data_IF_179004214891
#
_entry.id   IF_179004214891
#
_cell.length_a   1.000
_cell.length_b   1.000
_cell.length_c   1.000
_cell.angle_alpha   90.00
_cell.angle_beta   90.00
_cell.angle_gamma   90.00
#
_symmetry.space_group_name_H-M   'P 1'
#
loop_
_entity.id
_entity.type
_entity.pdbx_description
1 polymer ?
#
# COMPACT_ATOMS: atom_id res chain seq x y z
N UNK A 1 14.14 -0.92 21.41
CA UNK A 1 12.20 -2.50 21.12
C UNK A 1 11.34 -2.09 21.08
N UNK A 2 10.41 -1.40 20.14
CA UNK A 2 8.76 -0.91 20.19
C UNK A 2 8.35 -2.04 19.51
N UNK A 3 7.96 -3.03 19.29
CA UNK A 3 7.38 -4.34 18.61
C UNK A 3 5.76 -3.12 18.52
N UNK A 4 5.84 -2.28 17.57
CA UNK A 4 4.65 -1.85 16.64
C UNK A 4 3.54 -3.34 16.54
N UNK A 5 2.91 -3.29 17.08
CA UNK A 5 2.05 -4.89 17.27
C UNK A 5 1.42 -4.73 15.42
N UNK A 6 1.55 -6.22 14.80
CA UNK A 6 1.00 -6.12 13.61
C UNK A 6 -0.66 -6.34 13.56
N UNK A 7 -1.19 -5.82 13.09
CA UNK A 7 -2.91 -5.78 12.74
C UNK A 7 -2.98 -6.98 12.29
N UNK A 8 -3.16 -7.80 13.54
CA UNK A 8 -4.15 -9.26 12.72
C UNK A 8 -5.37 -8.95 12.10
N UNK A 9 -5.82 -9.53 11.23
CA UNK A 9 -7.02 -9.06 10.26
C UNK A 9 -8.18 -9.41 11.01
N UNK A 10 -8.74 -8.10 12.07
CA UNK A 10 -9.81 -8.17 12.78
C UNK A 10 -11.05 -7.83 10.93
N UNK A 11 -11.23 -8.99 11.32
CA UNK A 11 -13.24 -8.84 11.32
C UNK A 11 -13.93 -8.14 12.09
N UNK A 12 -14.36 -7.09 11.42
CA UNK A 12 -14.67 -6.06 11.60
C UNK A 12 -15.76 -6.30 12.78
N UNK A 13 -16.04 -6.90 14.04
CA UNK A 13 -17.32 -7.30 14.28
C UNK A 13 -18.56 -6.64 14.02
N UNK A 14 -19.72 -7.70 13.66
CA UNK A 14 -20.97 -6.75 13.38
C UNK A 14 -21.17 -5.62 13.71
N UNK A 15 -21.15 -4.96 15.07
CA UNK A 15 -21.56 -4.37 15.59
C UNK A 15 -20.39 -2.94 15.72
N UNK A 16 -19.14 -3.12 15.13
CA UNK A 16 -18.71 -2.06 14.40
C UNK A 16 -18.59 -1.57 13.58
N UNK A 17 -19.69 -2.03 11.86
CA UNK A 17 -19.67 -1.97 10.38
C UNK A 17 -20.53 -0.77 10.92
N UNK A 18 -21.14 -0.57 11.30
CA UNK A 18 -22.55 0.39 11.15
C UNK A 18 -21.53 2.19 11.67
N UNK A 19 -20.59 2.15 12.47
CA UNK A 19 -20.60 3.26 13.01
C UNK A 19 -18.90 3.71 12.18
N UNK A 20 -18.22 2.36 11.29
CA UNK A 20 -17.22 2.55 10.30
C UNK A 20 -17.84 3.18 9.52
N UNK A 21 -18.60 2.77 8.97
CA UNK A 21 -18.99 2.84 7.66
C UNK A 21 -20.13 4.86 7.87
N UNK A 22 -20.55 4.98 8.56
CA UNK A 22 -20.67 6.44 9.21
C UNK A 22 -19.96 7.26 8.86
N UNK A 23 -18.66 7.09 9.65
CA UNK A 23 -17.71 8.02 9.75
C UNK A 23 -17.06 8.42 8.24
N UNK A 24 -16.78 7.37 7.07
CA UNK A 24 -16.39 6.95 5.93
C UNK A 24 -17.33 7.97 5.21
N UNK A 25 -18.85 7.68 5.40
CA UNK A 25 -19.99 8.09 4.39
C UNK A 25 -19.73 9.89 5.03
N UNK A 26 -19.55 10.05 5.52
CA UNK A 26 -19.51 11.66 6.68
C UNK A 26 -18.35 12.56 6.09
N UNK A 27 -17.26 11.87 5.43
CA UNK A 27 -15.88 12.38 5.60
C UNK A 27 -15.57 12.88 6.53
N UNK A 28 -15.78 12.46 7.89
CA UNK A 28 -15.42 12.69 9.12
C UNK A 28 -13.32 12.59 9.63
N UNK A 29 -12.80 12.28 8.86
CA UNK A 29 -11.48 12.30 8.68
C UNK A 29 -10.72 13.34 8.96
N UNK A 30 -10.48 13.77 10.07
CA UNK A 30 -10.02 15.53 9.95
C UNK A 30 -8.40 15.50 8.66
N UNK A 31 -9.12 16.44 8.07
CA UNK A 31 -8.32 16.59 6.61
C UNK A 31 -8.11 16.55 5.48
N UNK A 32 -9.01 15.82 4.79
CA UNK A 32 -8.63 15.45 3.39
C UNK A 32 -9.99 15.38 2.47
N UNK A 33 -9.97 16.23 1.42
CA UNK A 33 -10.34 16.77 0.31
C UNK A 33 -11.50 15.96 -0.50
N UNK A 34 -11.35 14.41 0.45
CA UNK A 34 -12.02 13.16 -0.07
C UNK A 34 -13.33 13.62 -0.07
N UNK A 35 -14.30 12.91 -1.43
CA UNK A 35 -15.65 13.24 -1.49
C UNK A 35 -16.27 12.26 -0.52
N UNK A 36 -17.76 12.07 -0.26
CA UNK A 36 -18.33 11.15 0.90
C UNK A 36 -18.63 10.04 -0.10
N UNK A 37 -18.23 8.65 0.78
CA UNK A 37 -18.35 7.79 0.13
C UNK A 37 -17.65 6.60 0.68
N UNK A 38 -17.96 5.56 0.95
CA UNK A 38 -16.89 4.25 1.69
C UNK A 38 -15.82 4.27 0.85
N UNK A 39 -16.28 3.58 -0.50
CA UNK A 39 -14.51 3.81 -1.61
C UNK A 39 -15.33 4.59 -2.57
N UNK A 40 -14.05 5.17 -2.94
CA UNK A 40 -14.12 6.38 -3.83
C UNK A 40 -13.24 6.39 -5.39
N UNK A 41 -13.93 7.66 -6.00
CA UNK A 41 -13.04 8.02 -7.32
C UNK A 41 -11.81 8.60 -6.97
N UNK A 42 -11.49 9.02 -5.78
CA UNK A 42 -10.22 9.67 -5.44
C UNK A 42 -8.95 8.26 -5.25
N UNK A 43 -9.80 7.42 -4.50
CA UNK A 43 -9.16 6.09 -3.84
C UNK A 43 -8.93 5.25 -4.63
N UNK A 44 -9.82 5.54 -6.01
CA UNK A 44 -9.32 4.36 -7.31
C UNK A 44 -8.25 4.94 -7.89
N UNK A 45 -8.27 6.41 -7.75
CA UNK A 45 -7.29 7.16 -8.48
C UNK A 45 -5.96 6.91 -7.84
N UNK A 46 -5.43 6.75 -6.49
CA UNK A 46 -4.69 6.54 -5.47
C UNK A 46 -3.72 5.12 -5.99
N UNK A 47 -4.62 4.48 -6.02
CA UNK A 47 -4.62 2.89 -5.95
C UNK A 47 -3.69 2.78 -7.55
N UNK A 48 -4.37 3.81 -8.40
CA UNK A 48 -3.49 3.23 -10.04
C UNK A 48 -2.42 4.17 -10.23
N UNK A 49 -2.38 5.37 -9.28
CA UNK A 49 -0.46 5.81 -9.13
C UNK A 49 -0.04 5.50 -8.66
N UNK A 50 -0.33 4.72 -7.57
CA UNK A 50 0.79 3.40 -7.03
C UNK A 50 1.05 2.58 -8.05
N UNK A 51 0.43 2.27 -8.98
CA UNK A 51 0.32 1.10 -9.77
C UNK A 51 1.10 0.98 -11.09
N UNK A 52 0.76 2.39 -11.79
CA UNK A 52 1.42 2.98 -12.58
C UNK A 52 2.70 3.38 -12.63
N UNK A 53 3.43 4.05 -11.43
CA UNK A 53 4.50 4.31 -11.06
C UNK A 53 5.05 2.69 -10.65
N UNK A 54 4.80 1.67 -9.71
CA UNK A 54 5.45 0.51 -9.98
C UNK A 54 6.01 -0.45 -11.06
N UNK A 55 4.53 0.43 -11.77
CA UNK A 55 4.67 -0.98 -13.43
C UNK A 55 6.38 -0.01 -13.95
N UNK A 56 6.52 1.28 -13.87
CA UNK A 56 7.47 1.83 -14.33
C UNK A 56 9.06 1.74 -13.79
N UNK A 57 9.22 1.17 -12.93
CA UNK A 57 10.27 0.57 -12.17
C UNK A 57 11.12 -0.12 -12.85
N UNK A 58 12.45 -0.04 -13.08
CA UNK A 58 13.38 -0.93 -13.87
C UNK A 58 13.68 -2.31 -13.30
N UNK A 59 13.69 -3.35 -14.11
CA UNK A 59 13.61 -4.76 -13.40
C UNK A 59 14.60 -5.21 -14.34
N UNK A 60 15.47 -4.95 -15.15
CA UNK A 60 16.77 -5.52 -15.76
C UNK A 60 18.15 -4.61 -14.65
N UNK A 61 18.95 -5.47 -14.54
CA UNK A 61 20.00 -5.17 -13.53
C UNK A 61 20.70 -3.82 -14.13
N UNK A 62 21.15 -3.87 -15.35
CA UNK A 62 21.69 -2.88 -16.32
C UNK A 62 20.76 -1.16 -15.90
N UNK A 63 19.31 -1.38 -16.52
CA UNK A 63 18.57 -0.65 -16.28
C UNK A 63 18.26 0.06 -14.53
N UNK A 64 18.50 -0.61 -13.55
CA UNK A 64 18.54 -0.18 -12.33
C UNK A 64 19.61 0.35 -11.80
N UNK A 65 20.95 -0.12 -12.59
CA UNK A 65 22.41 0.98 -12.50
C UNK A 65 22.43 2.20 -13.02
N UNK A 66 21.33 2.29 -14.59
CA UNK A 66 21.24 3.94 -15.21
C UNK A 66 20.43 4.28 -13.96
N UNK A 67 19.35 3.93 -12.97
CA UNK A 67 18.21 4.59 -12.26
C UNK A 67 19.18 5.39 -11.38
N UNK A 68 19.60 4.22 -10.50
CA UNK A 68 20.13 4.47 -9.48
C UNK A 68 21.81 5.30 -9.42
N UNK A 69 22.66 5.21 -10.69
CA UNK A 69 23.55 5.66 -11.15
C UNK A 69 24.99 5.22 -10.77
N UNK A 70 24.84 4.15 -9.84
CA UNK A 70 25.94 3.19 -9.78
C UNK A 70 25.98 2.58 -9.92
N UNK A 71 27.33 1.36 -9.90
CA UNK A 71 27.64 -0.06 -10.13
C UNK A 71 28.27 -0.53 -8.44
N UNK A 72 28.51 0.48 -7.86
CA UNK A 72 29.16 -0.12 -6.28
C UNK A 72 28.97 0.73 -5.06
N UNK A 73 28.44 0.61 -4.03
CA UNK A 73 28.11 1.04 -3.19
C UNK A 73 29.01 0.21 -1.43
N UNK A 74 29.67 1.10 -0.49
CA UNK A 74 30.25 0.90 0.15
C UNK A 74 28.70 0.36 1.45
N UNK A 75 27.64 0.97 0.97
CA UNK A 75 26.33 1.26 1.64
C UNK A 75 25.62 -0.99 1.73
N UNK A 76 25.89 -1.54 2.67
CA UNK A 76 25.38 -3.15 2.34
C UNK A 76 23.70 -2.70 2.22
N UNK A 77 23.11 -3.62 1.16
CA UNK A 77 21.65 -3.56 0.94
C UNK A 77 21.17 -2.62 -0.15
N UNK A 78 22.13 -1.91 -0.54
CA UNK A 78 21.99 -0.79 -1.68
C UNK A 78 22.61 -1.11 -3.11
N UNK A 79 23.14 -2.49 -3.05
CA UNK A 79 24.04 -2.92 -4.12
C UNK A 79 22.90 -3.25 -5.13
N UNK A 80 23.25 -2.94 -6.69
CA UNK A 80 22.43 -2.65 -7.62
C UNK A 80 21.08 -3.65 -8.08
N UNK A 81 21.34 -5.10 -7.37
CA UNK A 81 20.79 -6.46 -7.17
C UNK A 81 19.80 -6.06 -6.45
N UNK A 82 20.51 -5.60 -5.29
CA UNK A 82 19.32 -5.44 -3.99
C UNK A 82 18.21 -5.03 -4.22
N UNK A 83 18.67 -3.50 -4.54
CA UNK A 83 17.63 -2.46 -5.36
C UNK A 83 16.64 -2.83 -6.32
N UNK A 84 16.76 -4.33 -7.18
CA UNK A 84 16.50 -4.60 -8.19
C UNK A 84 15.70 -5.83 -7.87
N UNK A 85 15.35 -6.25 -6.87
CA UNK A 85 14.83 -7.10 -5.76
C UNK A 85 14.29 -6.68 -5.60
N UNK A 86 13.90 -5.55 -4.61
CA UNK A 86 13.08 -4.81 -4.15
C UNK A 86 12.04 -4.22 -5.52
N UNK A 87 12.42 -3.76 -6.81
CA UNK A 87 11.74 -3.04 -7.51
C UNK A 87 11.34 -4.14 -8.63
N UNK A 88 11.33 -5.38 -8.34
CA UNK A 88 10.78 -6.82 -8.79
C UNK A 88 9.70 -7.12 -8.20
N UNK A 89 9.71 -6.76 -7.13
CA UNK A 89 8.26 -7.70 -6.16
C UNK A 89 7.35 -6.07 -6.37
N UNK A 90 7.94 -4.76 -6.24
CA UNK A 90 7.12 -4.22 -6.35
C UNK A 90 6.36 -4.20 -7.66
N UNK A 91 6.61 -4.40 -8.94
CA UNK A 91 6.20 -4.47 -9.65
C UNK A 91 5.40 -5.74 -10.16
N UNK A 92 6.01 -6.73 -9.49
CA UNK A 92 4.92 -7.97 -9.64
C UNK A 92 3.68 -7.66 -8.44
N UNK A 93 3.68 -6.89 -7.90
CA UNK A 93 2.41 -6.21 -6.93
C UNK A 93 1.52 -5.51 -7.58
N UNK A 94 2.01 -4.47 -8.30
CA UNK A 94 1.37 -3.48 -9.43
C UNK A 94 0.91 -3.82 -10.57
N UNK A 95 1.44 -5.47 -11.02
CA UNK A 95 0.95 -6.06 -12.23
C UNK A 95 -0.63 -7.28 -11.06
N UNK A 96 -0.57 -7.72 -9.95
CA UNK A 96 -1.46 -8.05 -9.58
C UNK A 96 -2.92 -7.77 -9.50
N UNK A 97 -2.67 -6.46 -9.32
CA UNK A 97 -3.96 -4.99 -9.07
C UNK A 97 -5.01 -5.48 -10.41
N UNK A 98 -4.35 -5.92 -11.50
CA UNK A 98 -5.51 -6.44 -12.83
C UNK A 98 -6.61 -7.62 -12.20
N UNK A 99 -5.66 -8.35 -11.44
CA UNK A 99 -6.88 -9.83 -11.13
C UNK A 99 -7.54 -8.77 -9.97
N UNK A 100 -7.39 -8.36 -9.18
CA UNK A 100 -8.01 -7.33 -8.50
C UNK A 100 -9.37 -6.30 -8.64
N UNK A 101 -8.93 -5.88 -9.58
CA UNK A 101 -9.61 -4.36 -10.82
C UNK A 101 -11.13 -5.91 -11.34
N UNK A 102 -10.63 -6.74 -11.88
CA UNK A 102 -11.21 -7.78 -13.25
C UNK A 102 -12.24 -8.52 -12.02
N UNK A 103 -11.59 -8.70 -10.89
CA UNK A 103 -12.20 -9.60 -10.24
C UNK A 103 -13.32 -8.88 -9.38
N UNK A 104 -13.33 -7.82 -8.76
CA UNK A 104 -14.02 -6.42 -8.62
C UNK A 104 -15.16 -6.41 -9.25
N UNK A 105 -14.73 -6.00 -10.65
CA UNK A 105 -15.83 -5.33 -11.73
C UNK A 105 -16.69 -6.83 -11.69
N UNK A 106 -16.89 -7.81 -11.83
CA UNK A 106 -17.58 -8.73 -12.63
C UNK A 106 -18.13 -9.49 -11.14
N UNK A 107 -17.81 -9.68 -10.31
CA UNK A 107 -18.44 -9.45 -8.83
C UNK A 107 -19.64 -8.53 -8.69
N UNK A 108 -18.83 -7.74 -8.84
CA UNK A 108 -19.91 -6.24 -8.56
C UNK A 108 -21.85 -6.67 -8.88
N UNK A 109 -21.09 -6.51 -11.21
CA UNK A 109 -21.90 -7.21 -11.73
C UNK A 109 -23.09 -7.94 -11.77
N UNK A 110 -22.28 -9.23 -10.79
CA UNK A 110 -23.42 -10.25 -10.65
C UNK A 110 -23.62 -9.76 -9.48
N UNK A 111 -23.10 -9.44 -8.58
CA UNK A 111 -23.92 -9.12 -6.83
C UNK A 111 -25.31 -8.33 -7.70
N UNK A 112 -25.10 -7.36 -8.31
CA UNK A 112 -26.52 -6.20 -8.94
C UNK A 112 -27.56 -7.38 -9.49
N UNK A 113 -26.42 -7.89 -10.84
CA UNK A 113 -27.94 -9.12 -11.12
C UNK A 113 -28.49 -9.76 -10.25
N UNK A 114 -27.80 -10.50 -9.16
CA UNK A 114 -28.46 -11.41 -8.00
C UNK A 114 -29.22 -10.61 -7.26
N UNK A 115 -28.67 -9.60 -7.10
CA UNK A 115 -29.65 -8.67 -6.39
C UNK A 115 -31.10 -8.68 -6.62
N UNK A 116 -31.22 -7.86 -8.03
CA UNK A 116 -32.33 -7.56 -8.72
C UNK A 116 -33.50 -8.97 -8.75
N UNK A 117 -32.85 -10.17 -8.92
CA UNK A 117 -33.37 -11.17 -9.44
C UNK A 117 -33.87 -12.06 -7.50
N UNK A 118 -33.49 -11.91 -6.54
CA UNK A 118 -33.54 -12.22 -5.57
C UNK A 118 -34.68 -11.10 -4.67
N UNK A 119 -34.57 -9.77 -4.66
CA UNK A 119 -35.66 -8.78 -4.50
C UNK A 119 -36.52 -8.40 -5.44
N UNK A 120 -36.58 -8.88 -6.56
CA UNK A 120 -38.11 -8.89 -7.69
C UNK A 120 -38.35 -10.29 -7.19
N UNK A 121 -38.19 -11.09 -7.35
CA UNK A 121 -38.37 -12.69 -7.14
C UNK A 121 -39.13 -12.53 -5.70
N UNK A 122 -38.37 -12.02 -4.44
CA UNK A 122 -39.22 -12.28 -3.48
C UNK A 122 -40.11 -11.28 -3.03
N UNK A 123 -40.44 -10.41 -3.78
CA UNK A 123 -41.53 -9.18 -3.67
C UNK A 123 -42.59 -9.88 -4.24
N UNK A 124 -42.45 -10.84 -5.39
CA UNK A 124 -43.19 -11.43 -6.29
C UNK A 124 -43.85 -12.53 -5.13
N UNK A 125 -43.27 -13.38 -4.49
CA UNK A 125 -43.60 -13.93 -3.48
C UNK A 125 -44.57 -13.56 -2.52
N UNK A 126 -44.20 -12.12 -1.83
CA UNK A 126 -44.45 -11.40 -0.57
C UNK A 126 -45.90 -11.19 -1.36
N UNK A 127 -45.99 -10.76 -1.97
CA UNK A 127 -47.38 -9.70 -3.16
C UNK A 127 -48.02 -10.99 -2.92
N UNK A 128 -47.96 -12.15 -3.94
CA UNK A 128 -48.99 -13.28 -3.91
C UNK A 128 -49.31 -14.05 -2.27
N UNK A 129 -48.39 -13.93 -1.33
CA UNK A 129 -49.25 -14.01 -0.28
C UNK A 129 -49.83 -13.11 0.70
N UNK A 130 -49.57 -11.72 0.43
CA UNK A 130 -50.47 -10.75 1.10
C UNK A 130 -51.60 -10.66 0.48
N UNK A 131 -51.84 -11.46 -0.66
CA UNK A 131 -53.33 -11.42 -1.20
C UNK A 131 -54.40 -12.38 -0.72
N UNK A 132 -53.21 -13.32 0.00
CA UNK A 132 -53.94 -14.47 0.51
C UNK A 132 -55.26 -13.78 1.54
N UNK A 133 -56.63 -14.27 2.16
CA UNK A 133 -57.72 -14.15 2.63
C UNK A 133 -57.13 -13.86 4.09
N UNK A 134 -56.50 -15.17 4.55
CA UNK A 134 -56.13 -15.68 5.90
C UNK A 134 -54.93 -14.46 5.97
N UNK A 135 -53.70 -13.55 5.51
CA UNK A 135 -52.86 -13.02 5.62
C UNK A 135 -53.54 -11.74 5.79
N UNK A 136 -54.52 -10.85 5.09
CA UNK A 136 -54.98 -9.98 5.14
C UNK A 136 -56.05 -10.12 6.72
N UNK A 137 -56.66 -11.23 6.95
CA UNK A 137 -57.16 -11.10 8.04
C UNK A 137 -56.50 -10.79 9.22
N UNK A 138 -55.56 -11.61 9.55
CA UNK A 138 -54.35 -11.58 10.42
C UNK A 138 -53.45 -10.20 10.27
N UNK A 139 -53.27 -9.51 9.51
CA UNK A 139 -53.04 -7.85 9.65
C UNK A 139 -54.56 -7.15 9.93
N UNK A 140 -55.08 -7.24 9.54
CA UNK A 140 -56.69 -6.34 10.04
C UNK A 140 -56.34 -6.36 11.60
N UNK A 141 -56.44 -7.90 11.88
CA UNK A 141 -56.66 -8.39 13.67
C UNK A 141 -55.23 -7.65 14.09
N UNK A 142 -54.01 -7.55 13.66
CA UNK A 142 -52.91 -6.96 14.49
C UNK A 142 -53.05 -5.22 14.79
N UNK A 143 -53.87 -4.54 13.54
CA UNK A 143 -53.98 -3.41 13.63
C UNK A 143 -55.20 -2.68 15.03
N UNK A 144 -56.20 -3.48 14.72
CA UNK A 144 -57.61 -3.50 15.53
C UNK A 144 -57.08 -3.91 17.39
N UNK A 145 -55.72 -3.97 17.48
CA UNK A 145 -54.89 -4.06 18.46
C UNK A 145 -55.30 -4.92 19.77
N UNK A 146 -55.53 -6.28 19.50
CA UNK A 146 -55.57 -6.99 20.90
C UNK A 146 -55.21 -8.16 20.35
N UNK A 147 -53.83 -8.64 21.17
CA UNK A 147 -52.86 -10.02 20.88
C UNK A 147 -53.63 -11.07 21.38
N UNK A 148 -54.73 -11.36 22.07
CA UNK A 148 -55.75 -11.96 22.45
C UNK A 148 -56.21 -12.89 20.96
N UNK A 149 -56.86 -11.56 20.07
CA UNK A 149 -57.38 -12.07 18.87
C UNK A 149 -56.66 -12.71 17.78
N UNK A 150 -55.79 -12.74 18.03
CA UNK A 150 -54.61 -13.61 16.92
C UNK A 150 -54.19 -14.67 17.24
N UNK A 151 -54.71 -15.13 18.51
CA UNK A 151 -54.66 -16.98 19.06
C UNK A 151 -56.31 -17.19 18.23
N UNK A 152 -56.77 -16.54 18.21
CA UNK A 152 -57.96 -17.26 17.62
C UNK A 152 -58.22 -17.02 15.77
N UNK A 153 -57.14 -17.47 15.13
CA UNK A 153 -56.83 -17.32 13.88
C UNK A 153 -56.43 -18.61 13.70
N UNK A 154 -57.50 -19.56 13.16
CA UNK A 154 -57.05 -21.01 12.70
C UNK A 154 -56.46 -21.02 11.80
N UNK A 155 -55.43 -21.43 11.14
CA UNK A 155 -55.05 -21.95 10.21
C UNK A 155 -55.38 -23.23 9.89
N UNK A 156 -55.62 -23.32 8.67
CA UNK A 156 -56.26 -24.59 8.07
C UNK A 156 -54.74 -25.08 7.26
N UNK A 157 -54.80 -26.57 7.10
CA UNK A 157 -53.79 -27.13 6.47
C UNK A 157 -53.14 -26.45 4.96
N UNK A 158 -54.01 -26.07 4.38
CA UNK A 158 -53.66 -25.65 3.20
C UNK A 158 -53.42 -23.83 3.47
N UNK A 159 -53.52 -23.24 4.24
CA UNK A 159 -52.94 -22.29 5.25
C UNK A 159 -51.20 -22.65 5.69
N UNK A 160 -50.90 -23.49 5.50
CA UNK A 160 -49.33 -24.43 5.67
C UNK A 160 -48.70 -24.80 4.13
N UNK A 161 -49.71 -24.80 3.37
CA UNK A 161 -49.05 -25.37 2.14
C UNK A 161 -48.24 -24.82 0.96
N UNK A 162 -47.00 -24.60 1.20
CA UNK A 162 -46.32 -24.33 -0.17
C UNK A 162 -46.30 -25.42 -1.40
N UNK A 163 -46.95 -24.56 -2.41
CA UNK A 163 -46.86 -25.49 -3.83
C UNK A 163 -45.40 -25.96 -3.87
N UNK A 164 -45.30 -27.34 -4.70
CA UNK A 164 -44.14 -27.84 -4.73
C UNK A 164 -43.22 -27.01 -5.87
N UNK A 165 -44.14 -26.15 -6.97
CA UNK A 165 -43.29 -24.78 -7.41
C UNK A 165 -42.69 -23.92 -6.59
N UNK A 166 -43.17 -23.47 -5.52
CA UNK A 166 -42.50 -22.38 -4.77
C UNK A 166 -41.84 -22.94 -4.32
N UNK A 167 -41.69 -24.76 -3.48
CA UNK A 167 -40.39 -25.53 -2.54
C UNK A 167 -39.17 -25.09 -3.96
N UNK A 168 -39.32 -25.03 -4.96
CA UNK A 168 -38.18 -25.29 -6.41
C UNK A 168 -37.57 -23.44 -6.07
N UNK A 169 -38.56 -22.98 -5.81
CA UNK A 169 -38.01 -21.45 -6.44
C UNK A 169 -37.22 -20.63 -5.48
N UNK A 170 -37.52 -21.46 -4.05
CA UNK A 170 -36.87 -21.20 -2.75
C UNK A 170 -35.59 -21.88 -3.02
N UNK A 171 -35.53 -23.14 -3.34
CA UNK A 171 -34.55 -23.94 -3.26
C UNK A 171 -33.30 -23.16 -3.96
N UNK A 172 -33.74 -22.85 -5.25
CA UNK A 172 -32.98 -22.16 -6.14
C UNK A 172 -32.65 -20.85 -5.16
N UNK A 173 -33.33 -19.79 -5.27
CA UNK A 173 -33.00 -18.69 -4.74
C UNK A 173 -32.26 -19.21 -3.35
N UNK A 174 -32.00 -19.75 -2.53
CA UNK A 174 -31.15 -20.20 -1.32
C UNK A 174 -30.09 -20.57 -2.48
N UNK A 175 -29.81 -21.78 -3.30
CA UNK A 175 -28.82 -22.17 -4.06
C UNK A 175 -27.95 -20.88 -4.15
N UNK A 176 -28.39 -20.18 -5.01
CA UNK A 176 -27.95 -18.65 -5.24
C UNK A 176 -27.02 -17.55 -4.52
N UNK A 177 -27.64 -17.79 -3.13
CA UNK A 177 -27.20 -16.67 -1.86
C UNK A 177 -26.21 -17.81 -1.65
N UNK A 178 -26.00 -19.01 -1.65
CA UNK A 178 -25.00 -19.61 -1.37
C UNK A 178 -23.45 -18.99 -2.48
N UNK A 179 -24.24 -19.43 -3.37
CA UNK A 179 -22.89 -19.14 -4.71
C UNK A 179 -22.37 -17.46 -4.67
N UNK A 180 -23.38 -16.65 -4.39
CA UNK A 180 -22.89 -15.18 -4.58
C UNK A 180 -21.96 -14.99 -3.06
N UNK A 181 -22.40 -15.54 -1.73
CA UNK A 181 -21.39 -15.57 -0.47
C UNK A 181 -20.07 -15.92 -0.89
N UNK A 182 -20.04 -17.22 -2.19
CA UNK A 182 -18.81 -17.96 -1.82
C UNK A 182 -18.00 -16.89 -2.51
N UNK A 183 -18.30 -16.42 -3.86
CA UNK A 183 -17.62 -16.02 -4.69
C UNK A 183 -17.36 -14.62 -4.01
N UNK A 184 -17.97 -13.69 -3.53
CA UNK A 184 -17.99 -12.82 -2.91
C UNK A 184 -16.73 -12.73 -1.85
N UNK A 185 -16.85 -13.89 -0.88
CA UNK A 185 -15.83 -13.73 -0.20
C UNK A 185 -14.35 -14.18 -1.02
N UNK A 186 -14.39 -14.82 -1.60
CA UNK A 186 -13.12 -14.76 -3.13
C UNK A 186 -12.39 -13.81 -3.28
N UNK A 187 -13.46 -12.45 -3.48
CA UNK A 187 -12.84 -11.16 -4.10
C UNK A 187 -12.32 -10.82 -2.93
N UNK A 188 -13.05 -10.64 -1.45
CA UNK A 188 -12.51 -9.96 -0.41
C UNK A 188 -11.25 -10.86 -0.10
N UNK A 189 -10.92 -11.76 -0.22
CA UNK A 189 -9.52 -12.60 -0.25
C UNK A 189 -8.69 -12.28 -1.35
N UNK A 190 -8.97 -12.14 -2.40
CA UNK A 190 -8.03 -11.43 -3.89
C UNK A 190 -7.54 -10.09 -2.60
N UNK A 191 -8.71 -9.46 -2.28
CA UNK A 191 -7.95 -7.87 -2.14
C UNK A 191 -7.50 -7.92 -0.71
N UNK A 192 -7.64 -8.59 0.47
CA UNK A 192 -6.72 -8.52 1.04
C UNK A 192 -5.84 -9.47 0.91
N UNK A 193 -5.47 -10.17 0.01
CA UNK A 193 -3.67 -10.93 -0.07
C UNK A 193 -2.96 -9.74 -1.13
N UNK A 194 -3.95 -9.22 -1.92
CA UNK A 194 -3.33 -7.60 -2.34
C UNK A 194 -2.51 -6.62 -1.70
N UNK A 195 -3.81 -6.02 -0.16
CA UNK A 195 -3.57 -5.25 1.11
C UNK A 195 -2.18 -5.94 1.47
N UNK A 196 -2.67 -7.78 2.18
CA UNK A 196 -1.58 -7.94 2.96
C UNK A 196 0.09 -8.02 2.38
N UNK A 197 0.47 -8.15 1.12
CA UNK A 197 1.44 -7.83 0.04
C UNK A 197 1.95 -6.62 0.43
N UNK A 198 0.86 -5.28 0.29
CA UNK A 198 1.69 -3.99 0.72
C UNK A 198 1.90 -3.61 1.69
N UNK A 199 1.32 -3.94 2.96
CA UNK A 199 1.41 -3.48 4.36
C UNK A 199 2.20 -4.73 5.06
N UNK A 200 2.31 -5.98 4.86
CA UNK A 200 2.45 -7.03 5.54
C UNK A 200 1.23 -7.42 6.96
N UNK A 201 1.43 -8.41 7.07
CA UNK A 201 0.72 -9.50 8.15
C UNK A 201 0.41 -10.96 8.08
N UNK A 202 -0.05 -11.63 8.91
CA UNK A 202 -0.43 -12.60 8.67
C UNK A 202 -1.34 -13.19 7.42
N UNK A 203 -1.22 -14.12 6.76
CA UNK A 203 -2.67 -15.02 5.73
C UNK A 203 -3.30 -15.66 6.54
N UNK A 204 -4.17 -16.12 6.19
CA UNK A 204 -5.52 -16.74 6.41
C UNK A 204 -5.10 -18.12 7.17
N UNK A 205 -3.60 -18.77 6.66
CA UNK A 205 -2.67 -19.76 7.26
C UNK A 205 -1.50 -19.68 7.78
N UNK A 206 -1.37 -18.29 8.95
CA UNK A 206 -0.79 -17.77 9.69
C UNK A 206 0.81 -17.92 9.61
N UNK A 207 0.81 -17.57 8.49
CA UNK A 207 1.87 -17.71 7.18
C UNK A 207 2.60 -15.95 7.49
N UNK A 208 3.33 -15.29 7.42
CA UNK A 208 3.93 -13.84 7.45
C UNK A 208 4.18 -13.73 6.15
N UNK A 209 3.38 -12.53 5.70
CA UNK A 209 3.74 -11.94 4.33
C UNK A 209 4.70 -11.02 4.82
N UNK A 210 5.64 -10.69 4.14
CA UNK A 210 6.67 -9.40 4.13
C UNK A 210 5.83 -8.23 3.40
N UNK A 211 6.17 -6.67 4.17
CA UNK A 211 5.95 -5.55 3.84
C UNK A 211 6.40 -4.64 2.66
N UNK A 212 6.18 -4.34 1.49
CA UNK A 212 6.80 -3.86 1.00
C UNK A 212 6.78 -2.36 1.36
N UNK A 213 5.60 -1.55 2.15
CA UNK A 213 6.26 -0.48 2.76
C UNK A 213 7.08 -0.64 4.16
N UNK A 214 7.25 -1.80 4.66
CA UNK A 214 8.44 -1.58 5.68
C UNK A 214 9.58 -1.88 4.70
N UNK A 215 10.09 -2.48 3.96
CA UNK A 215 10.97 -2.17 3.22
C UNK A 215 11.42 -1.51 2.89
N UNK A 216 10.82 -0.51 1.78
CA UNK A 216 10.70 0.86 1.74
C UNK A 216 11.41 1.63 2.69
N UNK A 217 10.49 1.95 3.82
CA UNK A 217 10.67 2.88 5.02
C UNK A 217 12.23 2.20 5.12
N UNK A 218 12.15 0.92 5.39
CA UNK A 218 13.82 0.25 6.38
C UNK A 218 14.74 1.33 5.16
N UNK A 219 15.10 1.17 4.11
CA UNK A 219 15.79 1.26 3.20
C UNK A 219 15.91 3.26 3.39
N UNK A 220 15.14 3.72 3.23
CA UNK A 220 14.72 4.96 3.89
C UNK A 220 15.44 5.82 4.76
N UNK A 221 15.07 4.77 6.16
CA UNK A 221 15.99 5.02 7.28
C UNK A 221 17.61 4.42 7.20
N UNK A 222 17.73 3.57 6.40
CA UNK A 222 19.82 3.74 6.26
C UNK A 222 19.88 4.73 5.55
N UNK A 223 19.28 4.99 4.32
CA UNK A 223 20.02 5.86 3.40
C UNK A 223 20.09 7.11 4.30
N UNK A 224 19.01 7.79 5.19
CA UNK A 224 18.82 9.30 6.03
C UNK A 224 20.47 8.95 6.65
N UNK A 225 20.62 7.85 7.62
CA UNK A 225 21.76 7.60 8.62
C UNK A 225 23.32 7.45 7.62
N UNK A 226 22.77 7.19 6.39
CA UNK A 226 24.33 7.51 5.81
C UNK A 226 24.86 8.86 5.16
N UNK A 227 23.84 9.62 5.46
CA UNK A 227 23.80 10.97 4.52
C UNK A 227 24.80 12.04 5.96
N UNK A 228 24.80 11.38 7.14
CA UNK A 228 25.80 12.14 8.60
C UNK A 228 26.95 12.44 7.61
N UNK A 229 27.64 13.48 7.89
CA UNK A 229 28.57 13.69 7.14
C UNK A 229 29.79 13.39 7.87
N UNK A 230 30.36 12.96 9.04
CA UNK A 230 31.24 12.91 9.69
C UNK A 230 32.45 12.06 8.99
N UNK A 231 32.48 11.62 7.81
CA UNK A 231 33.38 10.96 7.03
C UNK A 231 34.27 11.98 6.20
N UNK A 232 32.93 12.65 5.39
CA UNK A 232 33.61 13.93 4.41
C UNK A 232 34.41 14.98 5.51
N UNK A 233 34.33 15.33 6.22
CA UNK A 233 34.54 16.02 7.05
C UNK A 233 35.86 15.77 7.68
N UNK A 234 36.17 14.98 8.00
CA UNK A 234 37.48 13.94 8.23
C UNK A 234 38.53 14.29 7.28
N UNK A 235 38.08 14.06 6.06
CA UNK A 235 38.86 14.01 4.65
C UNK A 235 39.44 15.22 4.39
N UNK A 236 38.22 15.92 4.64
CA UNK A 236 38.51 17.95 4.07
C UNK A 236 39.60 18.03 5.39
N UNK A 237 39.19 17.84 6.52
CA UNK A 237 40.31 18.10 7.32
C UNK A 237 41.71 17.69 7.20
N UNK A 238 41.35 16.70 6.65
CA UNK A 238 43.14 15.95 6.44
C UNK A 238 43.73 17.06 5.33
N UNK A 239 42.65 17.13 4.61
CA UNK A 239 43.05 17.74 2.73
C UNK A 239 43.71 19.20 3.66
N UNK A 240 42.33 19.85 4.69
CA UNK A 240 43.31 21.44 5.19
C UNK A 240 44.72 21.09 5.85
N UNK A 241 44.93 20.25 6.15
CA UNK A 241 46.59 20.46 6.95
C UNK A 241 47.43 19.83 6.09
N UNK A 242 47.19 18.89 5.18
CA UNK A 242 47.91 18.77 4.02
C UNK A 242 48.27 19.56 3.02
N UNK A 243 47.27 20.66 3.09
CA UNK A 243 47.50 21.65 2.61
C UNK A 243 48.00 22.97 3.19
N UNK A 244 48.37 22.93 4.51
CA UNK A 244 48.87 23.88 5.16
C UNK A 244 50.67 23.43 5.03
N UNK A 245 50.39 22.20 4.81
CA UNK A 245 51.76 21.90 4.87
C UNK A 245 52.65 22.03 3.56
N UNK A 246 52.10 21.38 2.47
CA UNK A 246 52.56 22.32 1.26
C UNK A 246 52.94 23.30 1.35
N UNK A 247 52.50 24.33 2.19
CA UNK A 247 52.33 25.68 1.93
C UNK A 247 53.66 26.14 2.59
N UNK A 248 53.53 25.20 3.79
CA UNK A 248 55.26 25.40 4.76
C UNK A 248 56.11 24.99 3.85
N UNK A 249 56.77 23.98 3.20
CA UNK A 249 57.00 23.54 2.62
C UNK A 249 57.75 24.60 1.23
N UNK A 250 56.51 24.70 0.48
CA UNK A 250 57.19 25.77 -0.47
C UNK A 250 57.78 27.05 -0.05
N UNK A 251 57.34 27.58 1.53
CA UNK A 251 57.95 28.92 1.90
C UNK A 251 59.80 28.14 2.20
N UNK A 252 59.75 27.05 2.58
CA UNK A 252 60.85 26.58 3.45
C UNK A 252 61.83 26.22 1.93
N UNK A 253 61.53 25.83 0.98
CA UNK A 253 62.18 25.60 -0.44
C UNK A 253 62.86 26.78 -1.34
N UNK A 254 61.85 27.79 -0.76
CA UNK A 254 62.36 28.70 -1.12
C UNK A 254 62.95 29.89 -0.48
N UNK A 255 63.19 29.60 0.83
CA UNK A 255 64.13 30.02 1.59
C UNK A 255 65.35 29.33 1.53
N UNK A 256 65.58 28.00 1.14
CA UNK A 256 66.79 27.33 0.72
C UNK A 256 66.93 27.30 -0.21
N UNK A 257 66.85 27.82 -1.78
CA UNK A 257 67.32 28.21 -2.69
C UNK A 257 67.50 29.79 -2.64
N UNK A 258 66.65 30.37 -1.54
CA UNK A 258 67.82 31.49 -1.75
C UNK A 258 68.92 32.08 -0.48
N UNK A 259 68.78 30.68 0.27
CA UNK A 259 70.42 30.42 1.11
C UNK A 259 71.36 30.08 0.53
N UNK A 260 70.94 29.02 -0.55
CA UNK A 260 71.95 28.39 -1.44
C UNK A 260 72.38 29.15 -2.41
N UNK A 261 71.98 30.38 -2.64
CA UNK A 261 72.42 31.79 -3.45
C UNK A 261 73.04 33.05 -2.31
N UNK A 262 73.26 32.82 -1.23
CA UNK A 262 73.40 33.71 -0.12
C UNK A 262 75.01 33.30 -0.15
N UNK A 263 75.37 32.54 -1.10
CA UNK A 263 77.25 31.84 -0.66
C UNK A 263 77.51 33.35 -2.17
N UNK A 264 77.30 33.71 -2.62
CA UNK A 264 77.30 34.74 -3.95
C UNK A 264 78.54 35.76 -3.15
N UNK A 265 78.52 36.53 -1.64
CA UNK A 265 79.24 36.95 -0.99
C UNK A 265 80.75 36.83 -0.74
N UNK A 266 81.08 35.59 -1.14
CA UNK A 266 82.41 34.53 -1.18
C UNK A 266 83.15 34.01 -1.96
N UNK A 267 82.45 33.87 -2.89
CA UNK A 267 83.46 33.52 -4.83
C UNK A 267 83.28 31.88 -4.76
N UNK A 268 83.80 31.36 -5.41
CA UNK A 268 83.77 30.08 -6.01
C UNK A 268 83.73 28.90 -5.07
N UNK A 269 84.49 29.27 -3.80
CA UNK A 269 84.89 28.04 -3.07
C UNK A 269 83.61 27.76 -2.12
N UNK A 270 82.46 29.26 -2.06
CA UNK A 270 81.58 29.45 -1.42
C UNK A 270 80.22 28.81 -1.33
N UNK A 271 80.54 28.25 -3.05
CA UNK A 271 78.76 27.25 -3.92
C UNK A 271 78.88 26.17 -3.84
N UNK A 272 80.54 25.58 -3.29
CA UNK A 272 80.31 24.08 -3.31
C UNK A 272 79.74 23.73 -2.04
N UNK A 273 80.13 24.35 -0.98
CA UNK A 273 79.73 24.25 0.66
C UNK A 273 78.32 24.65 0.83
N UNK A 274 77.93 25.45 0.37
CA UNK A 274 76.47 25.98 0.48
C UNK A 274 75.23 25.53 -0.33
N UNK A 275 76.00 25.08 -1.66
CA UNK A 275 75.12 24.25 -3.09
C UNK A 275 74.99 22.50 -2.59
N UNK A 276 76.04 21.95 -1.57
CA UNK A 276 75.56 20.22 -1.33
C UNK A 276 75.03 20.21 -0.24
N UNK A 277 75.10 20.83 0.97
CA UNK A 277 74.04 21.09 2.00
C UNK A 277 72.44 21.48 2.06
N UNK A 278 73.03 22.60 1.17
CA UNK A 278 70.98 23.37 1.15
C UNK A 278 70.56 23.01 -0.30
N UNK A 279 71.50 22.13 -1.44
CA UNK A 279 70.74 21.61 -2.47
C UNK A 279 70.04 20.43 -1.88
N UNK A 280 70.94 19.20 -1.39
CA UNK A 280 70.13 18.50 -0.73
C UNK A 280 68.86 18.24 0.01
N UNK A 281 69.16 19.06 1.02
CA UNK A 281 67.76 19.58 1.82
C UNK A 281 66.70 19.98 0.70
N UNK A 282 67.08 21.10 -0.31
CA UNK A 282 65.77 21.68 -0.80
C UNK A 282 65.59 20.76 -1.62
N UNK A 283 66.13 19.57 -2.10
CA UNK A 283 65.59 18.48 -2.90
C UNK A 283 64.84 17.33 -1.76
N UNK A 284 65.37 17.22 -1.23
CA UNK A 284 64.40 16.45 -0.12
C UNK A 284 63.43 17.26 0.45
N UNK A 285 62.90 18.57 0.33
CA UNK A 285 62.00 19.17 0.51
C UNK A 285 61.16 19.57 -0.76
N UNK A 286 61.35 19.42 -1.82
CA UNK A 286 60.68 19.29 -3.01
C UNK A 286 60.22 17.48 -3.26
N UNK A 287 60.55 17.17 -2.75
CA UNK A 287 60.30 15.29 -3.06
C UNK A 287 58.98 15.18 -1.78
N UNK A 288 59.02 15.21 -1.07
CA UNK A 288 57.95 15.63 0.39
C UNK A 288 57.35 16.56 -0.12
N UNK A 289 57.13 17.55 -0.57
CA UNK A 289 56.21 18.44 -1.66
C UNK A 289 55.52 17.77 -2.40
N UNK A 290 56.34 17.05 -3.26
CA UNK A 290 55.58 16.44 -4.62
C UNK A 290 54.62 15.58 -4.08
N UNK A 291 55.01 14.51 -3.14
CA UNK A 291 54.45 13.46 -2.16
C UNK A 291 53.25 13.91 -1.71
N UNK A 292 53.29 14.83 -1.29
CA UNK A 292 51.75 15.54 -0.61
C UNK A 292 50.98 16.35 -1.58
N UNK A 293 51.45 16.43 -2.83
CA UNK A 293 50.91 17.07 -3.65
C UNK A 293 49.60 16.14 -4.55
N UNK A 294 50.90 14.97 -4.71
CA UNK A 294 50.32 13.63 -5.16
C UNK A 294 49.28 12.59 -4.16
N UNK A 295 48.74 12.83 -2.79
CA UNK A 295 48.39 12.69 -1.79
C UNK A 295 47.09 12.98 -1.58
N UNK A 296 47.46 14.53 -1.75
CA UNK A 296 45.92 15.68 -1.64
C UNK A 296 45.31 15.40 -2.91
N UNK A 297 46.14 15.03 -3.96
CA UNK A 297 45.19 14.78 -5.71
C UNK A 297 44.09 13.37 -5.53
N UNK A 298 44.88 12.68 -4.58
CA UNK A 298 44.44 11.12 -4.15
C UNK A 298 42.84 11.68 -3.40
N UNK A 299 43.05 12.31 -2.39
CA UNK A 299 42.17 12.87 -0.99
C UNK A 299 40.87 13.25 -1.48
N UNK A 300 41.18 14.52 -2.75
CA UNK A 300 40.32 15.33 -3.49
C UNK A 300 39.22 14.42 -4.25
N UNK A 301 39.99 13.08 -5.13
CA UNK A 301 39.17 12.31 -5.86
C UNK A 301 38.04 11.44 -5.10
N UNK A 302 38.99 10.97 -3.89
CA UNK A 302 38.03 10.64 -3.26
C UNK A 302 36.71 11.43 -2.75
N UNK A 303 36.65 12.46 -2.34
CA UNK A 303 36.12 13.72 -1.66
C UNK A 303 34.59 13.58 -2.85
N UNK A 304 35.54 14.22 -3.93
CA UNK A 304 34.52 14.09 -5.39
C UNK A 304 33.73 12.82 -5.76
N UNK A 305 34.34 11.67 -5.55
CA UNK A 305 33.51 10.57 -5.30
C UNK A 305 32.66 10.63 -4.35
N UNK A 306 32.81 10.44 -3.33
CA UNK A 306 32.56 10.35 -2.05
C UNK A 306 30.68 11.40 -2.35
N UNK A 307 31.12 12.68 -2.50
CA UNK A 307 29.99 13.47 -2.35
C UNK A 307 29.82 13.41 -3.83
N UNK A 308 29.53 12.61 -4.88
CA UNK A 308 29.08 12.38 -6.14
C UNK A 308 27.81 11.45 -5.47
N UNK A 309 28.70 10.07 -4.33
CA UNK A 309 27.91 8.73 -4.59
C UNK A 309 26.35 9.75 -3.43
N UNK A 310 26.96 10.93 -2.37
CA UNK A 310 25.61 10.76 -1.53
C UNK A 310 24.76 11.97 -2.64
N UNK A 311 25.22 12.63 -3.50
CA UNK A 311 24.12 13.01 -4.63
C UNK A 311 23.15 11.96 -5.00
N UNK A 312 23.45 10.96 -5.29
CA UNK A 312 22.67 9.88 -5.92
C UNK A 312 22.21 9.40 -4.90
N UNK A 313 23.13 9.15 -3.89
CA UNK A 313 22.00 8.29 -2.61
C UNK A 313 20.63 9.23 -2.16
N UNK A 314 20.63 10.47 -2.16
CA UNK A 314 19.79 11.42 -1.87
C UNK A 314 19.25 11.65 -3.20
N UNK A 315 19.24 11.22 -3.95
CA UNK A 315 18.37 10.96 -5.74
C UNK A 315 17.31 9.70 -5.15
N UNK A 316 18.34 8.73 -4.92
CA UNK A 316 17.18 7.82 -4.44
C UNK A 316 16.43 7.39 -3.38
N UNK A 317 17.02 8.41 -2.26
CA UNK A 317 16.04 8.70 -1.05
C UNK A 317 14.79 9.30 -1.57
N UNK A 318 14.82 10.27 -1.99
CA UNK A 318 13.55 11.02 -2.91
C UNK A 318 12.81 9.90 -3.78
N UNK A 319 13.44 9.48 -4.41
CA UNK A 319 12.62 7.97 -5.20
C UNK A 319 12.13 6.89 -4.69
N UNK A 320 12.39 7.01 -3.24
CA UNK A 320 12.11 5.89 -2.13
C UNK A 320 10.70 6.79 -1.50
N UNK A 321 11.07 7.93 -1.59
CA UNK A 321 10.01 8.13 -0.63
C UNK A 321 9.02 9.05 -1.56
N UNK A 322 9.19 9.37 -2.58
CA UNK A 322 7.73 9.18 -3.58
C UNK A 322 7.30 7.80 -3.46
N UNK A 323 7.76 6.62 -3.76
CA UNK A 323 7.21 5.55 -3.97
C UNK A 323 6.14 5.64 -1.91
N UNK A 324 6.70 5.78 -1.42
CA UNK A 324 6.47 5.76 0.21
C UNK A 324 5.13 6.21 0.00
N UNK A 325 5.02 7.76 -0.31
CA UNK A 325 3.77 8.50 -0.23
C UNK A 325 2.69 7.69 -1.10
N UNK A 326 3.13 7.35 -2.71
CA UNK A 326 2.06 5.88 -3.39
C UNK A 326 1.70 5.45 -2.41
N UNK A 327 2.58 4.16 -1.62
CA UNK A 327 1.86 3.39 -0.75
C UNK A 327 1.15 3.85 0.26
N UNK A 328 1.63 4.66 0.56
CA UNK A 328 0.44 5.60 1.79
C UNK A 328 -0.68 5.90 1.29
N UNK A 329 -0.57 6.18 0.39
CA UNK A 329 -1.92 6.71 -0.64
C UNK A 329 -3.13 5.12 -0.86
N UNK A 330 -2.07 4.31 -1.38
CA UNK A 330 -2.79 3.58 -2.39
C UNK A 330 -3.09 2.46 -0.90
N UNK A 331 -2.21 2.65 0.22
CA UNK A 331 -3.01 1.37 1.30
C UNK A 331 -4.46 2.16 2.11
N UNK A 332 -4.84 3.50 2.38
CA UNK A 332 -5.67 3.90 2.40
C UNK A 332 -6.90 3.15 1.63
N UNK A 333 -6.87 3.78 0.15
CA UNK A 333 -7.48 3.29 -0.57
C UNK A 333 -8.11 1.90 -0.67
N UNK A 334 -7.10 1.14 -0.67
CA UNK A 334 -7.41 -0.34 -0.28
C UNK A 334 -7.95 -0.84 0.51
N UNK A 335 -7.68 -0.43 2.02
CA UNK A 335 -8.57 -0.54 3.08
C UNK A 335 -9.79 0.24 2.59
N UNK A 336 -10.12 0.96 2.52
CA UNK A 336 -11.49 1.46 1.94
C UNK A 336 -12.48 0.53 1.02
N UNK A 337 -11.83 0.30 -0.07
CA UNK A 337 -12.23 -1.16 -0.89
C UNK A 337 -12.13 -2.38 -0.09
N UNK A 338 -11.58 -3.11 0.91
CA UNK A 338 -11.68 -4.28 1.71
C UNK A 338 -12.61 -3.74 2.50
N UNK A 339 -12.65 -2.64 2.89
CA UNK A 339 -14.10 -2.46 3.94
C UNK A 339 -15.34 -2.55 3.15
N UNK A 340 -15.54 -2.22 2.09
CA UNK A 340 -16.90 -2.22 1.08
C UNK A 340 -16.98 -3.59 1.10
N UNK A 341 -16.06 -4.35 0.43
CA UNK A 341 -16.16 -5.78 0.08
C UNK A 341 -16.77 -6.64 1.57
N UNK A 342 -16.20 -6.20 2.49
CA UNK A 342 -16.20 -6.81 4.01
C UNK A 342 -18.10 -6.19 4.26
N UNK A 343 -18.37 -5.09 3.81
CA UNK A 343 -20.21 -4.72 4.02
C UNK A 343 -20.98 -5.62 3.12
N UNK A 344 -20.52 -5.71 1.71
CA UNK A 344 -21.16 -6.50 1.15
C UNK A 344 -21.40 -8.11 1.07
N UNK A 345 -19.92 -8.61 1.79
CA UNK A 345 -20.38 -10.25 2.22
C UNK A 345 -20.93 -9.74 3.41
N UNK A 346 -20.92 -9.27 4.45
CA UNK A 346 -21.57 -9.43 5.63
C UNK A 346 -23.17 -9.13 5.61
N UNK A 347 -23.53 -8.43 4.68
CA UNK A 347 -25.14 -8.66 3.88
C UNK A 347 -25.67 -9.52 3.45
N UNK A 348 -24.99 -10.77 2.02
CA UNK A 348 -25.03 -11.45 1.65
C UNK A 348 -25.28 -12.61 2.42
N UNK A 349 -24.16 -12.46 3.59
CA UNK A 349 -24.22 -13.71 4.78
C UNK A 349 -24.92 -13.31 5.55
N UNK A 350 -25.59 -12.44 6.04
CA UNK A 350 -27.20 -11.83 7.10
C UNK A 350 -28.26 -12.62 6.23
N UNK A 351 -28.25 -12.34 4.99
CA UNK A 351 -29.45 -12.92 3.98
C UNK A 351 -29.56 -14.62 4.14
N UNK A 352 -28.14 -15.21 3.86
CA UNK A 352 -27.87 -16.80 3.67
C UNK A 352 -28.86 -16.91 5.24
N UNK A 353 -27.65 -16.63 6.25
CA UNK A 353 -28.18 -17.01 7.68
C UNK A 353 -29.72 -17.30 7.75
N UNK A 354 -30.09 -16.14 7.76
CA UNK A 354 -32.02 -16.00 7.71
C UNK A 354 -32.77 -16.59 6.60
N UNK A 355 -32.07 -17.24 5.80
CA UNK A 355 -32.80 -18.08 4.84
C UNK A 355 -32.52 -19.49 5.29
N UNK A 356 -31.18 -19.96 6.13
CA UNK A 356 -30.84 -21.25 6.31
C UNK A 356 -32.29 -21.52 7.66
N UNK A 357 -33.02 -20.59 8.16
CA UNK A 357 -33.70 -20.44 9.38
C UNK A 357 -35.20 -20.50 8.82
N UNK A 358 -35.37 -20.11 7.62
CA UNK A 358 -36.70 -20.65 6.95
C UNK A 358 -36.88 -22.11 6.99
N UNK A 359 -37.67 -22.72 7.34
CA UNK A 359 -38.16 -24.27 7.89
C UNK A 359 -39.97 -24.38 7.48
N UNK A 360 -40.18 -25.43 7.25
CA UNK A 360 -42.03 -26.03 6.97
C UNK A 360 -42.55 -25.79 7.72
N UNK A 361 -42.48 -25.35 9.32
CA UNK A 361 -43.43 -25.33 10.42
C UNK A 361 -43.72 -24.06 10.65
N UNK A 362 -43.33 -23.28 9.54
CA UNK A 362 -43.41 -21.54 9.62
C UNK A 362 -45.08 -21.06 9.46
N UNK A 363 -45.76 -20.71 9.80
CA UNK A 363 -47.00 -19.90 9.17
C UNK A 363 -46.57 -19.30 8.18
N UNK A 364 -47.63 -18.77 7.39
CA UNK A 364 -46.82 -17.88 6.23
C UNK A 364 -46.85 -16.83 6.36
N UNK A 365 -47.54 -16.14 7.67
CA UNK A 365 -47.15 -14.70 8.12
C UNK A 365 -45.62 -14.38 8.75
N UNK A 366 -44.94 -16.08 9.34
CA UNK A 366 -44.13 -15.64 9.93
C UNK A 366 -42.69 -15.98 8.56
N UNK A 367 -43.57 -16.96 7.54
CA UNK A 367 -42.43 -17.12 6.78
C UNK A 367 -42.39 -15.80 5.80
N UNK A 368 -43.66 -15.46 5.39
CA UNK A 368 -43.43 -13.95 4.80
C UNK A 368 -42.49 -12.18 5.29
N UNK A 369 -42.41 -12.47 6.99
CA UNK A 369 -41.37 -11.71 7.42
C UNK A 369 -40.12 -11.92 7.46
N UNK A 370 -39.99 -13.82 7.26
CA UNK A 370 -38.42 -14.10 7.09
C UNK A 370 -38.03 -14.20 5.47
N UNK A 371 -38.46 -14.10 4.84
CA UNK A 371 -38.29 -13.68 3.26
C UNK A 371 -38.22 -12.49 3.15
N UNK A 372 -39.16 -11.30 3.71
CA UNK A 372 -38.58 -10.01 3.69
C UNK A 372 -37.48 -9.69 4.48
N UNK A 373 -37.09 -9.96 5.72
CA UNK A 373 -35.39 -9.83 5.76
C UNK A 373 -34.57 -10.79 4.80
N UNK A 374 -34.84 -12.04 4.01
CA UNK A 374 -34.16 -12.10 3.18
C UNK A 374 -33.63 -10.72 2.09
N UNK A 375 -34.54 -10.32 1.79
CA UNK A 375 -34.58 -9.88 0.36
C UNK A 375 -34.02 -8.31 0.92
N UNK A 376 -34.04 -7.86 2.12
CA UNK A 376 -33.64 -6.40 2.34
C UNK A 376 -32.37 -6.15 2.14
N UNK A 377 -31.31 -7.36 2.76
CA UNK A 377 -29.84 -6.71 2.61
C UNK A 377 -29.64 -6.75 1.07
N UNK A 378 -29.99 -7.58 -0.05
CA UNK A 378 -29.82 -7.39 -1.31
C UNK A 378 -30.56 -6.05 -1.76
N UNK A 379 -30.63 -4.94 -1.64
CA UNK A 379 -31.71 -3.73 -1.95
C UNK A 379 -30.22 -2.86 -0.97
N UNK A 380 -29.30 -3.41 -0.27
CA UNK A 380 -28.38 -2.47 0.18
C UNK A 380 -26.74 -2.57 -1.16
N UNK A 381 -26.87 -4.43 -0.97
CA UNK A 381 -25.57 -4.80 -2.03
C UNK A 381 -25.50 -4.08 -3.04
N UNK A 382 -26.90 -4.41 -3.55
CA UNK A 382 -27.13 -3.29 -4.86
C UNK A 382 -27.29 -2.34 -5.46
N UNK A 383 -27.15 -1.39 -4.53
CA UNK A 383 -26.47 -0.01 -3.94
C UNK A 383 -24.93 -0.21 -3.96
N UNK A 384 -24.42 -0.36 -3.16
CA UNK A 384 -22.88 -0.84 -3.05
C UNK A 384 -22.27 -1.20 -4.49
N UNK A 385 -22.99 -2.04 -5.03
CA UNK A 385 -22.61 -2.63 -6.38
C UNK A 385 -22.35 -1.68 -7.23
N UNK A 386 -23.42 -0.97 -7.53
CA UNK A 386 -23.78 0.21 -8.75
C UNK A 386 -22.55 1.44 -8.46
N UNK A 387 -22.63 1.52 -7.10
CA UNK A 387 -21.73 2.61 -6.77
C UNK A 387 -20.24 2.31 -6.75
N UNK A 388 -19.68 1.03 -6.69
CA UNK A 388 -18.43 0.44 -6.95
C UNK A 388 -18.32 0.53 -8.50
N UNK A 389 -19.37 0.30 -9.35
CA UNK A 389 -18.96 -0.13 -10.95
C UNK A 389 -19.28 1.53 -11.21
N UNK A 390 -20.16 2.13 -11.02
CA UNK A 390 -20.21 3.43 -11.16
C UNK A 390 -18.36 4.43 -11.15
N UNK A 391 -17.70 3.91 -10.17
CA UNK A 391 -16.22 4.61 -9.88
C UNK A 391 -15.17 4.01 -10.53
N UNK A 392 -15.45 2.30 -10.95
CA UNK A 392 -14.97 1.81 -11.65
C UNK A 392 -14.56 2.46 -13.24
N UNK A 393 -15.98 2.75 -13.60
CA UNK A 393 -16.18 3.76 -14.85
C UNK A 393 -15.77 4.79 -15.12
N UNK A 394 -15.72 5.39 -13.96
CA UNK A 394 -14.85 7.26 -14.08
C UNK A 394 -13.50 7.21 -14.10
N UNK A 395 -12.62 5.95 -13.74
CA UNK A 395 -11.26 5.50 -13.87
C UNK A 395 -11.34 5.38 -15.28
N UNK A 396 -11.81 5.05 -16.36
CA UNK A 396 -11.92 4.67 -17.85
C UNK A 396 -11.84 6.45 -18.74
N UNK A 397 -12.42 7.24 -17.87
CA UNK A 397 -12.53 8.61 -18.67
C UNK A 397 -10.83 9.68 -18.23
N UNK A 398 -10.58 8.93 -17.16
CA UNK A 398 -8.90 9.67 -16.47
C UNK A 398 -8.02 9.28 -16.79
N UNK A 399 -7.95 8.39 -17.46
CA UNK A 399 -6.26 7.34 -18.52
C UNK A 399 -6.38 8.01 -19.58
#
# INVERSE_FOLDING_TARGET
MHTQTIAIDRIIPANEVAPATLKLLLNEEDNTFRSAGIFTHDDLVQIKRYINYGLTLPREEEDVIDFIGYRETELAGFEPHNIQTLFKHIHQHALSWELVESATKQQAIDLEIAGFNITTTGNYILSAINEMPIITQAKITLQDASSEKLKSITYKKQDHIISGELVKILAAMKADIIDERKKTQRVKNIIGRFRLELIGGLDETDNEISSLMYEVKRKQKKLLKSQSSEKTDEIMSEIRLKNEEIEILKREYSQFVKLSFSGLVGGIIGLIITGTIFGYRAEQVRRRKNILIDEVAELQEKVIAQQTIQKLIIKLDKELSTLDGYFSDAHIAVDHLDFMWQVMLTEVTESMNTFMQINDAYSLLQFSLQLKKVTLPWQRVRGYSKELLAIFDTAILAA
#
